data_IF_551360408519
#
_entry.id   IF_551360408519
#
_cell.length_a   1.000
_cell.length_b   1.000
_cell.length_c   1.000
_cell.angle_alpha   90.00
_cell.angle_beta   90.00
_cell.angle_gamma   90.00
#
_symmetry.space_group_name_H-M   'P 1'
#
loop_
_entity.id
_entity.type
_entity.pdbx_description
1 polymer ?
#
# COMPACT_ATOMS: atom_id res chain seq x y z
N UNK A 1 1.40 5.60 -3.72
CA UNK A 1 0.05 5.85 -4.75
C UNK A 1 -1.14 6.61 -3.96
N UNK A 2 -2.00 6.90 -4.49
CA UNK A 2 -3.22 7.66 -3.94
C UNK A 2 -4.51 7.33 -4.58
N UNK A 3 -5.53 7.20 -3.89
CA UNK A 3 -6.67 6.53 -4.78
C UNK A 3 -7.79 7.13 -3.68
N UNK A 4 -9.38 7.04 -4.43
CA UNK A 4 -10.60 7.47 -3.78
C UNK A 4 -11.00 6.24 -3.74
N UNK A 5 -11.55 5.52 -2.56
CA UNK A 5 -12.91 4.31 -2.30
C UNK A 5 -13.85 4.87 -2.12
N UNK A 6 -14.17 3.53 -3.21
CA UNK A 6 -16.07 3.53 -3.94
C UNK A 6 -17.03 3.55 -2.32
N UNK A 7 -16.42 2.73 -1.47
CA UNK A 7 -17.01 2.17 -0.65
C UNK A 7 -17.51 3.38 0.85
N UNK A 8 -16.49 4.33 1.18
CA UNK A 8 -16.42 5.24 2.11
C UNK A 8 -16.52 6.61 1.63
N UNK A 9 -15.68 6.74 0.59
CA UNK A 9 -15.55 8.45 -0.13
C UNK A 9 -14.37 8.76 0.22
N UNK A 10 -13.46 7.95 1.00
CA UNK A 10 -12.35 8.24 2.03
C UNK A 10 -11.42 8.29 0.91
N UNK A 11 -10.37 8.89 0.77
CA UNK A 11 -8.72 8.92 0.13
C UNK A 11 -7.66 8.10 1.03
N UNK A 12 -6.97 7.38 -0.22
CA UNK A 12 -6.37 6.47 0.96
C UNK A 12 -4.93 6.62 -0.09
N UNK A 13 -3.56 6.81 0.76
CA UNK A 13 -2.11 7.19 -0.43
C UNK A 13 -1.17 5.39 0.53
N UNK A 14 -0.63 5.30 -0.14
CA UNK A 14 0.85 5.14 -0.09
C UNK A 14 1.95 5.73 0.36
N UNK A 15 3.19 5.71 0.84
CA UNK A 15 4.22 6.76 1.08
C UNK A 15 5.66 6.24 1.37
N UNK A 16 6.87 5.98 0.63
CA UNK A 16 7.82 5.56 1.08
C UNK A 16 8.55 5.89 1.85
N UNK A 17 9.16 5.30 2.82
CA UNK A 17 9.83 5.48 4.39
C UNK A 17 11.42 5.54 3.74
N UNK A 18 12.47 5.69 4.49
CA UNK A 18 13.99 5.98 3.99
C UNK A 18 14.63 4.42 4.18
N UNK A 19 15.27 3.98 4.86
CA UNK A 19 15.18 2.44 4.90
C UNK A 19 14.84 2.00 5.98
N UNK A 20 13.53 1.81 5.32
CA UNK A 20 12.19 0.89 6.09
C UNK A 20 11.37 2.39 6.54
N UNK A 21 10.19 2.35 6.78
CA UNK A 21 9.43 3.03 7.31
C UNK A 21 8.48 3.26 5.73
N UNK A 22 8.00 2.62 5.32
CA UNK A 22 7.14 2.81 3.98
C UNK A 22 5.30 2.92 5.04
N UNK A 23 4.44 2.87 4.53
CA UNK A 23 2.96 3.20 5.17
C UNK A 23 1.63 3.25 3.82
N UNK A 24 0.77 2.68 4.46
CA UNK A 24 -0.91 3.05 4.02
C UNK A 24 -1.45 3.85 5.04
N UNK A 25 -1.89 4.65 4.79
CA UNK A 25 -2.99 5.26 5.59
C UNK A 25 -4.27 5.98 4.70
N UNK A 26 -4.91 6.55 5.61
CA UNK A 26 -6.25 8.07 4.87
C UNK A 26 -5.62 8.85 4.93
N UNK A 27 -5.98 9.85 4.21
CA UNK A 27 -5.51 11.31 3.59
C UNK A 27 -6.46 11.91 4.62
N UNK A 28 -5.94 12.53 5.38
CA UNK A 28 -7.36 13.46 6.69
C UNK A 28 -6.77 14.87 7.04
N UNK A 29 -7.92 15.51 6.56
CA UNK A 29 -7.75 16.82 6.11
C UNK A 29 -7.10 17.38 7.30
N UNK A 30 -5.96 18.59 7.64
CA UNK A 30 -5.34 18.49 8.90
C UNK A 30 -4.52 18.24 9.66
N UNK A 31 -4.01 16.98 8.98
CA UNK A 31 -3.35 16.01 9.95
C UNK A 31 -1.96 15.79 9.37
N UNK A 32 -1.42 15.56 10.43
CA UNK A 32 0.22 15.16 10.48
C UNK A 32 0.81 13.46 11.06
N UNK A 33 1.45 13.16 9.64
CA UNK A 33 2.12 11.81 9.51
C UNK A 33 3.18 12.30 10.15
N UNK A 34 3.90 13.05 10.53
CA UNK A 34 5.01 13.05 11.23
C UNK A 34 6.48 13.31 10.32
N UNK A 35 6.55 12.92 9.49
CA UNK A 35 7.58 13.09 8.96
C UNK A 35 8.74 14.74 8.53
N UNK A 36 9.37 14.80 9.12
CA UNK A 36 10.27 13.76 9.58
C UNK A 36 11.22 13.38 10.82
N UNK A 37 9.88 13.78 11.77
CA UNK A 37 10.44 13.92 13.57
C UNK A 37 10.48 12.15 13.70
N UNK A 38 9.10 11.21 12.57
CA UNK A 38 9.22 9.82 12.95
C UNK A 38 9.60 9.39 11.70
N UNK A 39 10.32 8.27 12.15
CA UNK A 39 10.75 7.44 11.06
C UNK A 39 10.01 6.46 10.63
N UNK A 40 8.77 5.99 11.28
CA UNK A 40 7.90 4.43 11.33
C UNK A 40 8.57 3.67 11.48
N UNK A 41 10.10 3.29 12.49
CA UNK A 41 10.64 2.11 12.67
C UNK A 41 11.61 1.84 11.50
N UNK A 42 11.91 2.94 10.56
CA UNK A 42 12.68 3.43 9.59
C UNK A 42 14.09 3.81 10.07
N UNK A 43 14.97 3.90 9.84
CA UNK A 43 16.32 4.34 9.93
C UNK A 43 16.75 5.26 8.39
N UNK A 44 17.76 6.39 8.64
CA UNK A 44 18.23 6.70 7.63
C UNK A 44 19.49 5.86 6.90
N UNK A 45 19.80 6.20 5.51
CA UNK A 45 20.57 5.34 4.55
C UNK A 45 21.77 4.98 5.42
N UNK A 46 22.20 5.92 5.83
CA UNK A 46 23.44 5.52 6.78
C UNK A 46 23.26 4.84 7.88
N UNK A 47 22.28 4.91 8.60
CA UNK A 47 22.48 3.62 9.40
C UNK A 47 21.43 4.66 10.78
N UNK A 48 21.99 5.58 10.84
CA UNK A 48 21.48 6.34 12.23
C UNK A 48 19.97 6.31 12.10
N UNK A 49 19.16 6.44 12.82
CA UNK A 49 18.11 6.57 13.68
C UNK A 49 17.18 7.98 13.26
N UNK A 50 15.87 8.08 12.90
CA UNK A 50 15.62 9.06 12.26
C UNK A 50 14.52 9.41 13.45
N UNK A 51 14.05 8.88 14.20
CA UNK A 51 12.85 9.21 15.19
C UNK A 51 12.77 8.17 15.77
N UNK A 52 11.09 8.23 16.77
CA UNK A 52 10.47 6.95 17.04
C UNK A 52 10.16 6.46 16.28
N UNK A 53 9.16 5.44 16.18
CA UNK A 53 8.12 4.75 15.46
C UNK A 53 7.03 5.69 15.35
N UNK A 54 6.45 5.72 16.57
CA UNK A 54 5.51 7.03 16.38
C UNK A 54 5.00 7.67 17.85
N UNK A 55 4.82 8.70 17.97
CA UNK A 55 4.47 9.54 19.33
C UNK A 55 3.36 10.75 19.18
N UNK A 56 2.61 10.38 20.78
CA UNK A 56 1.41 11.43 20.30
C UNK A 56 1.80 13.13 19.77
N UNK A 57 0.57 13.02 19.33
CA UNK A 57 0.45 14.56 18.47
C UNK A 57 0.24 14.06 17.01
N UNK A 58 0.73 12.95 16.31
CA UNK A 58 0.85 12.33 15.19
C UNK A 58 -0.35 11.12 14.56
N UNK A 59 -0.55 11.57 13.52
CA UNK A 59 -1.52 10.45 12.94
C UNK A 59 -1.13 9.04 12.40
N UNK A 60 -1.54 8.39 13.15
CA UNK A 60 -1.42 6.80 12.65
C UNK A 60 -1.64 6.41 11.39
N UNK A 61 -0.92 5.76 10.97
CA UNK A 61 -1.01 5.09 9.62
C UNK A 61 -1.72 3.64 9.57
N UNK A 62 -2.45 3.47 8.80
CA UNK A 62 -3.32 1.74 8.83
C UNK A 62 -2.01 0.77 9.09
N UNK A 63 -0.96 0.61 8.44
CA UNK A 63 0.17 -0.28 7.86
C UNK A 63 1.64 0.08 7.59
N UNK A 64 2.08 -0.09 8.34
CA UNK A 64 3.82 -0.05 7.83
C UNK A 64 4.78 -1.33 7.50
N UNK A 65 6.02 -0.68 6.59
CA UNK A 65 7.02 -1.90 6.68
C UNK A 65 8.15 -1.38 7.27
N UNK A 66 8.87 -2.25 7.69
CA UNK A 66 10.23 -2.85 8.13
C UNK A 66 10.86 -4.07 7.83
N UNK A 67 11.39 -4.20 6.98
CA UNK A 67 12.04 -3.03 5.88
C UNK A 67 11.07 -2.45 4.75
N UNK A 68 11.31 -0.96 3.81
CA UNK A 68 10.57 -0.84 3.33
C UNK A 68 10.29 -2.10 1.72
N UNK A 69 9.33 -1.59 1.49
CA UNK A 69 8.72 -2.56 0.51
C UNK A 69 9.29 -1.92 -0.95
N UNK A 70 9.08 -0.50 -0.78
CA UNK A 70 9.17 0.63 -2.06
C UNK A 70 7.52 0.53 -2.46
N UNK A 71 6.82 0.83 -1.46
CA UNK A 71 5.42 1.01 -1.41
C UNK A 71 4.75 1.98 -3.35
N UNK A 72 4.24 1.46 -4.23
CA UNK A 72 4.06 2.25 -5.29
C UNK A 72 2.15 2.41 -5.43
N UNK A 73 2.16 1.86 -6.42
CA UNK A 73 0.42 2.45 -6.85
C UNK A 73 -0.35 2.00 -5.70
N UNK A 74 -1.69 2.21 -5.45
CA UNK A 74 -2.63 1.56 -4.56
C UNK A 74 -4.30 1.52 -5.29
N UNK A 75 -5.11 0.92 -5.56
CA UNK A 75 -6.02 0.66 -5.21
C UNK A 75 -6.91 -0.18 -4.07
N UNK A 76 -8.49 0.61 -3.81
CA UNK A 76 -9.02 -0.39 -3.29
C UNK A 76 -9.97 -1.41 -4.04
N UNK A 77 -10.24 -2.10 -4.58
CA UNK A 77 -10.51 -2.91 -5.07
C UNK A 77 -11.49 -3.30 -5.11
N UNK A 78 -12.72 -2.77 -5.97
CA UNK A 78 -14.34 -3.10 -6.48
C UNK A 78 -14.25 -3.68 -7.78
N UNK A 79 -14.50 -4.87 -7.73
CA UNK A 79 -15.65 -6.02 -9.01
C UNK A 79 -15.78 -7.13 -8.79
N UNK A 80 -16.17 -7.75 -9.86
CA UNK A 80 -16.95 -9.02 -9.87
C UNK A 80 -16.20 -9.96 -9.69
N UNK A 81 -14.66 -10.18 -10.81
CA UNK A 81 -13.71 -10.50 -10.78
C UNK A 81 -12.96 -11.63 -9.93
N UNK A 82 -12.69 -10.73 -8.18
CA UNK A 82 -12.62 -10.96 -7.29
C UNK A 82 -13.14 -10.32 -6.39
N UNK A 83 -14.86 -10.97 -6.29
CA UNK A 83 -15.51 -10.11 -5.11
C UNK A 83 -15.34 -10.47 -3.59
N UNK A 84 -14.51 -11.75 -3.32
CA UNK A 84 -14.39 -11.89 -1.89
C UNK A 84 -13.17 -10.42 -1.29
N UNK A 85 -12.82 -9.71 -2.91
CA UNK A 85 -11.14 -8.60 -2.46
C UNK A 85 -12.12 -7.39 -2.31
N UNK A 86 -13.92 -7.14 -3.02
CA UNK A 86 -14.35 -6.28 -2.51
C UNK A 86 -14.31 -5.05 -0.92
N UNK A 87 -13.10 -4.31 -1.17
CA UNK A 87 -12.90 -3.41 -0.14
C UNK A 87 -11.83 -3.38 0.20
N UNK A 88 -10.66 -4.68 0.11
CA UNK A 88 -9.35 -4.57 0.58
C UNK A 88 -8.34 -3.32 -0.53
N UNK A 89 -7.53 -3.43 0.40
CA UNK A 89 -6.63 -2.29 -0.21
C UNK A 89 -5.56 -3.33 -1.24
N UNK A 90 -5.42 -3.13 -2.21
CA UNK A 90 -4.18 -3.66 -2.81
C UNK A 90 -3.05 -2.43 -3.40
N UNK A 91 -1.61 -3.08 -2.69
CA UNK A 91 -0.79 -1.97 -2.76
C UNK A 91 0.54 -3.04 -3.46
N UNK A 92 1.02 -1.83 -4.58
CA UNK A 92 2.01 -2.65 -5.66
C UNK A 92 3.39 -2.22 -4.69
N UNK A 93 4.29 -3.18 -5.05
CA UNK A 93 5.60 -2.87 -4.25
C UNK A 93 7.03 -2.79 -5.43
N UNK A 94 7.77 -1.92 -5.06
CA UNK A 94 8.78 -2.17 -6.60
C UNK A 94 9.70 -2.79 -5.59
N UNK A 95 10.48 -2.68 -4.63
CA UNK A 95 11.77 -3.31 -3.95
C UNK A 95 11.41 -5.04 -3.49
N UNK A 96 10.08 -5.06 -3.18
CA UNK A 96 9.75 -5.77 -2.61
C UNK A 96 9.15 -6.70 -3.64
N UNK A 97 8.69 -6.32 -5.09
CA UNK A 97 8.31 -6.96 -6.29
C UNK A 97 7.41 -7.96 -6.01
N UNK A 98 6.23 -7.35 -5.10
CA UNK A 98 5.34 -8.38 -4.90
C UNK A 98 3.80 -7.26 -4.70
N UNK A 99 2.73 -7.80 -4.50
CA UNK A 99 1.33 -7.22 -4.40
C UNK A 99 0.69 -7.23 -3.15
N UNK A 100 1.10 -6.58 -2.11
CA UNK A 100 0.24 -7.00 -1.07
C UNK A 100 -1.80 -6.27 -1.09
N UNK A 101 -1.94 -7.31 -0.38
CA UNK A 101 -3.63 -7.13 -0.51
C UNK A 101 -3.82 -7.32 1.08
N UNK A 102 -4.07 -6.22 1.24
CA UNK A 102 -4.45 -5.63 3.10
C UNK A 102 -6.14 -5.67 3.16
N UNK A 103 -6.40 -6.65 4.24
CA UNK A 103 -7.72 -6.23 4.56
C UNK A 103 -7.79 -5.99 5.75
N UNK A 104 -8.25 -4.58 5.65
CA UNK A 104 -7.87 -3.32 6.76
C UNK A 104 -9.51 -2.73 7.21
N UNK A 105 -10.66 -3.32 7.11
CA UNK A 105 -11.91 -2.84 7.70
C UNK A 105 -12.31 -2.87 8.99
N UNK A 106 -11.17 -3.56 9.82
CA UNK A 106 -10.74 -4.09 11.05
C UNK A 106 -9.52 -3.59 11.33
N UNK A 107 -9.23 -1.86 11.81
CA UNK A 107 -8.22 -1.40 11.87
C UNK A 107 -7.38 -2.05 13.13
N UNK A 108 -7.98 -2.82 14.28
CA UNK A 108 -7.18 -3.43 15.24
C UNK A 108 -6.86 -4.48 15.06
N UNK A 109 -6.97 -5.23 13.85
CA UNK A 109 -6.99 -6.47 13.36
C UNK A 109 -6.31 -6.72 11.71
N UNK A 110 -5.83 -5.54 10.98
CA UNK A 110 -5.45 -5.43 9.59
C UNK A 110 -4.14 -6.78 9.36
N UNK A 111 -5.16 -7.27 8.26
CA UNK A 111 -4.29 -8.46 7.22
C UNK A 111 -3.72 -8.41 5.97
N UNK A 112 -2.42 -8.79 5.88
CA UNK A 112 -2.27 -8.80 4.82
C UNK A 112 -1.66 -10.32 3.99
N UNK A 113 -2.12 -10.59 2.70
CA UNK A 113 -1.26 -11.94 2.23
C UNK A 113 -0.60 -10.86 1.09
N UNK A 114 0.22 -11.78 0.50
CA UNK A 114 1.33 -11.33 -0.45
C UNK A 114 1.19 -12.02 -1.50
N UNK A 115 1.20 -11.36 -2.90
CA UNK A 115 0.62 -12.04 -4.31
C UNK A 115 1.59 -11.94 -5.05
N UNK A 116 2.45 -12.86 -5.77
CA UNK A 116 3.12 -12.24 -6.95
C UNK A 116 4.51 -12.56 -6.48
N UNK A 117 4.94 -12.91 -5.40
CA UNK A 117 6.11 -12.63 -4.71
C UNK A 117 7.38 -12.77 -5.50
N UNK A 118 8.17 -11.59 -6.17
CA UNK A 118 9.40 -11.99 -6.98
C UNK A 118 8.65 -13.06 -8.45
N UNK A 119 7.55 -13.19 -8.93
CA UNK A 119 7.28 -13.55 -9.94
C UNK A 119 6.85 -12.89 -11.46
N UNK A 120 6.96 -11.59 -11.21
CA UNK A 120 6.33 -10.65 -12.42
C UNK A 120 7.46 -9.40 -12.06
N UNK A 121 8.12 -9.23 -11.08
CA UNK A 121 9.17 -8.34 -10.87
C UNK A 121 8.57 -6.92 -10.27
N UNK A 122 9.10 -5.71 -10.88
CA UNK A 122 9.17 -4.49 -9.85
C UNK A 122 7.57 -3.92 -10.66
N UNK A 123 6.57 -3.96 -9.51
CA UNK A 123 5.35 -4.14 -9.75
C UNK A 123 5.19 -1.84 -9.46
N UNK A 124 4.62 -1.25 -10.37
CA UNK A 124 4.18 0.11 -10.83
C UNK A 124 3.46 0.67 -10.16
N UNK A 125 2.20 -0.35 -10.68
CA UNK A 125 1.05 0.61 -11.24
C UNK A 125 0.21 -0.83 -11.67
N UNK A 126 -1.06 -0.55 -11.27
CA UNK A 126 -2.38 -1.22 -10.66
C UNK A 126 -3.71 -0.72 -11.24
N UNK A 127 -4.62 -1.50 -12.23
CA UNK A 127 -5.70 -0.65 -12.64
C UNK A 127 -6.90 -1.76 -12.32
N UNK A 128 -8.01 -1.64 -12.14
CA UNK A 128 -8.79 -2.23 -11.76
C UNK A 128 -10.18 -2.14 -12.70
N UNK A 129 -10.32 -2.77 -14.02
CA UNK A 129 -11.14 -3.00 -15.29
C UNK A 129 -12.84 -2.42 -14.69
N UNK A 130 -13.05 -1.55 -15.13
CA UNK A 130 -14.18 -1.29 -14.67
C UNK A 130 -15.83 -2.11 -14.45
N UNK A 131 -15.90 -2.72 -15.40
CA UNK A 131 -16.90 -3.58 -15.89
C UNK A 131 -17.02 -5.07 -15.02
N UNK A 132 -15.79 -5.99 -15.19
CA UNK A 132 -15.75 -7.08 -14.75
C UNK A 132 -14.81 -7.14 -13.78
N UNK A 133 -13.93 -6.12 -13.00
CA UNK A 133 -12.99 -6.44 -11.86
C UNK A 133 -11.85 -6.65 -11.93
N UNK A 134 -11.36 -7.30 -13.63
CA UNK A 134 -9.99 -7.53 -13.70
C UNK A 134 -9.04 -6.50 -13.32
N UNK A 135 -7.86 -7.55 -12.90
CA UNK A 135 -6.46 -6.46 -12.70
C UNK A 135 -5.78 -6.36 -13.81
N UNK A 136 -5.29 -5.28 -13.79
CA UNK A 136 -3.64 -4.72 -14.68
C UNK A 136 -3.07 -4.75 -13.42
N UNK A 137 -1.50 -4.91 -14.24
CA UNK A 137 -0.11 -4.69 -13.44
C UNK A 137 0.67 -4.13 -14.74
N UNK A 138 1.14 -2.80 -14.06
CA UNK A 138 2.08 -2.17 -15.09
C UNK A 138 3.41 -2.80 -14.15
N UNK A 139 4.40 -3.79 -14.32
CA UNK A 139 5.55 -4.11 -14.08
C UNK A 139 6.47 -3.71 -15.36
N UNK A 140 7.98 -3.53 -14.60
CA UNK A 140 9.36 -3.05 -15.10
C UNK A 140 9.01 -2.49 -16.50
N UNK A 141 8.78 -4.10 -17.27
CA UNK A 141 8.66 -4.04 -19.01
C UNK A 141 7.48 -4.09 -19.77
N UNK A 142 6.40 -4.83 -18.74
CA UNK A 142 5.24 -5.90 -19.19
C UNK A 142 4.07 -5.20 -18.68
N UNK A 143 2.66 -5.41 -19.15
CA UNK A 143 1.69 -5.15 -18.84
C UNK A 143 0.81 -6.75 -18.67
N UNK A 144 0.83 -6.85 -17.39
CA UNK A 144 0.13 -8.37 -16.85
C UNK A 144 -1.80 -8.02 -16.56
N UNK A 145 -2.45 -9.15 -16.90
CA UNK A 145 -3.75 -9.12 -16.06
C UNK A 145 -3.72 -10.32 -15.72
N UNK A 146 -4.47 -10.37 -14.48
CA UNK A 146 -4.96 -11.32 -13.30
C UNK A 146 -6.64 -11.28 -13.28
N UNK A 147 -7.01 -12.59 -13.63
CA UNK A 147 -8.20 -12.90 -14.02
C UNK A 147 -8.25 -14.59 -13.06
N UNK A 148 -9.72 -14.44 -12.88
CA UNK A 148 -9.82 -16.15 -12.40
C UNK A 148 -9.90 -17.18 -13.65
N UNK A 149 -9.73 -18.50 -13.36
CA UNK A 149 -9.72 -19.47 -14.85
C UNK A 149 -11.17 -20.04 -14.66
#
# INVERSE_FOLDING_TARGET
GLTLSPFDGKIYLSNHGAKGGDWFGEAKKGENYGWKILGWGGKNYSGFPIGPKWKPGFTKAIQYWVPSIAASAITIYKGDEFKEWNGHALITSLKDQSLRKLKFNDLANVKEEIIFKNEIGRLRDIQIHPNNGKIYFLSEDSLWLMEKN
#
